data_IF_435286956848
#
_entry.id   IF_435286956848
#
_cell.length_a   1.000
_cell.length_b   1.000
_cell.length_c   1.000
_cell.angle_alpha   90.00
_cell.angle_beta   90.00
_cell.angle_gamma   90.00
#
_symmetry.space_group_name_H-M   'P 1'
#
loop_
_entity.id
_entity.type
_entity.pdbx_description
1 polymer ?
#
# COMPACT_ATOMS: atom_id res chain seq x y z
N UNK A 1 -30.14 4.35 -22.15
CA UNK A 1 -29.96 4.66 -21.15
C UNK A 1 -29.28 3.62 -19.58
N UNK A 2 -28.66 2.87 -20.49
CA UNK A 2 -27.90 1.19 -19.46
C UNK A 2 -26.58 1.37 -19.01
N UNK A 3 -25.75 2.01 -19.34
CA UNK A 3 -24.18 2.23 -19.61
C UNK A 3 -23.32 2.45 -18.41
N UNK A 4 -24.16 2.64 -16.90
CA UNK A 4 -22.96 3.32 -16.08
C UNK A 4 -23.81 2.48 -14.50
N UNK A 5 -24.78 1.40 -14.76
CA UNK A 5 -25.54 0.95 -13.32
C UNK A 5 -24.69 0.23 -12.75
N UNK A 6 -23.78 -0.43 -13.02
CA UNK A 6 -22.38 -1.37 -12.54
C UNK A 6 -20.92 -0.45 -12.34
N UNK A 7 -21.20 0.61 -11.34
CA UNK A 7 -19.32 0.55 -11.15
C UNK A 7 -18.68 -0.25 -10.17
N UNK A 8 -17.59 0.26 -11.11
CA UNK A 8 -16.19 -0.71 -10.92
C UNK A 8 -15.55 0.34 -10.05
N UNK A 9 -15.23 -0.16 -8.62
CA UNK A 9 -14.65 0.02 -7.52
C UNK A 9 -13.53 -0.76 -7.71
N UNK A 10 -13.34 -1.31 -8.44
CA UNK A 10 -11.59 -1.74 -9.04
C UNK A 10 -11.59 -1.89 -10.18
N UNK A 11 -11.07 -1.39 -10.96
CA UNK A 11 -11.24 -0.60 -12.08
C UNK A 11 -10.99 -1.90 -13.49
N UNK A 12 -12.02 -2.47 -14.33
CA UNK A 12 -11.26 -3.50 -15.16
C UNK A 12 -9.63 -3.45 -15.68
N UNK A 13 -9.15 -2.28 -15.94
CA UNK A 13 -7.68 -2.03 -16.69
C UNK A 13 -7.12 -2.05 -15.51
N UNK A 14 -6.93 -2.14 -14.53
CA UNK A 14 -6.41 -2.28 -13.02
C UNK A 14 -5.83 -3.95 -12.88
N UNK A 15 -7.84 -4.78 -12.82
CA UNK A 15 -7.66 -6.20 -13.06
C UNK A 15 -6.69 -6.85 -13.70
N UNK A 16 -6.57 -5.99 -15.28
CA UNK A 16 -6.00 -7.01 -16.59
C UNK A 16 -4.33 -7.06 -16.42
N UNK A 17 -3.59 -6.06 -15.68
CA UNK A 17 -2.52 -6.09 -14.46
C UNK A 17 -2.68 -7.37 -13.95
N UNK A 18 -3.35 -8.62 -13.56
CA UNK A 18 -3.29 -9.48 -12.48
C UNK A 18 -3.11 -10.48 -13.54
N UNK A 19 -3.23 -10.64 -14.93
CA UNK A 19 -3.13 -11.64 -16.06
C UNK A 19 -2.16 -11.81 -16.68
N UNK A 20 -0.97 -12.77 -16.32
CA UNK A 20 0.33 -12.99 -17.16
C UNK A 20 0.23 -12.95 -18.50
N UNK A 21 0.84 -12.25 -19.32
CA UNK A 21 0.56 -12.09 -21.12
C UNK A 21 0.66 -13.62 -21.47
N UNK A 22 1.28 -13.89 -21.00
CA UNK A 22 1.18 -15.72 -21.41
C UNK A 22 -0.07 -16.74 -21.48
N UNK A 23 -0.77 -16.03 -20.39
CA UNK A 23 -2.01 -16.82 -20.39
C UNK A 23 -3.23 -16.56 -21.37
N UNK A 24 -4.17 -17.76 -21.77
CA UNK A 24 -4.16 -17.38 -23.41
C UNK A 24 -5.96 -16.65 -22.95
N UNK A 25 -7.11 -16.66 -21.52
CA UNK A 25 -8.10 -16.17 -21.49
C UNK A 25 -7.53 -15.25 -20.66
N UNK A 26 -8.01 -13.84 -20.58
CA UNK A 26 -8.43 -12.89 -20.37
C UNK A 26 -9.68 -13.23 -19.03
N UNK A 27 -9.34 -14.24 -17.86
CA UNK A 27 -9.96 -14.23 -17.01
C UNK A 27 -9.19 -14.58 -15.59
N UNK A 28 -10.07 -14.40 -14.28
CA UNK A 28 -8.64 -14.55 -13.19
C UNK A 28 -10.15 -15.43 -12.07
N UNK A 29 -9.30 -16.26 -11.21
CA UNK A 29 -10.66 -16.76 -10.18
C UNK A 29 -10.65 -15.69 -9.15
N UNK A 30 -11.79 -15.51 -8.74
CA UNK A 30 -13.04 -14.80 -7.73
C UNK A 30 -13.34 -15.56 -6.75
N UNK A 31 -12.73 -15.93 -5.52
CA UNK A 31 -13.01 -16.40 -4.43
C UNK A 31 -13.65 -15.25 -3.32
N UNK A 32 -15.05 -15.46 -3.53
CA UNK A 32 -16.15 -14.85 -2.64
C UNK A 32 -15.62 -15.29 -1.03
N UNK A 33 -15.25 -14.27 -0.04
CA UNK A 33 -14.86 -14.61 0.97
C UNK A 33 -15.89 -14.66 2.27
N UNK A 34 -16.83 -14.50 2.01
CA UNK A 34 -18.56 -14.49 2.40
C UNK A 34 -19.37 -14.60 1.60
N UNK A 35 -19.82 -16.16 0.93
CA UNK A 35 -20.68 -16.20 -0.29
C UNK A 35 -21.46 -16.33 0.39
N UNK A 36 -22.30 -16.14 -0.43
CA UNK A 36 -24.26 -16.04 -0.14
C UNK A 36 -24.64 -17.73 -0.11
N UNK A 37 -25.27 -17.77 1.51
CA UNK A 37 -26.20 -19.50 1.33
C UNK A 37 -27.27 -19.06 0.54
N UNK A 38 -27.65 -20.07 -0.12
CA UNK A 38 -28.73 -20.32 -0.26
C UNK A 38 -29.20 -21.33 0.05
N UNK A 39 -31.48 -21.48 0.21
CA UNK A 39 -32.13 -22.01 1.13
C UNK A 39 -33.20 -22.66 -0.55
N UNK A 40 -32.68 -23.75 -0.80
CA UNK A 40 -34.03 -25.00 -1.42
C UNK A 40 -34.26 -25.89 -0.96
N UNK A 41 -36.05 -26.20 -0.81
CA UNK A 41 -36.09 -27.30 -0.58
C UNK A 41 -35.86 -27.62 1.10
N UNK A 42 -35.47 -27.05 1.73
CA UNK A 42 -35.13 -26.90 3.46
C UNK A 42 -33.75 -27.18 3.47
N UNK A 43 -32.69 -27.37 2.38
CA UNK A 43 -31.44 -27.69 2.22
C UNK A 43 -30.61 -26.13 2.28
N UNK A 44 -29.69 -26.06 2.87
CA UNK A 44 -28.68 -25.19 2.54
C UNK A 44 -27.52 -25.56 1.67
N UNK A 45 -27.36 -24.46 0.44
CA UNK A 45 -26.22 -24.89 -0.47
C UNK A 45 -25.40 -23.73 -0.48
N UNK A 46 -23.85 -23.60 -0.47
CA UNK A 46 -23.01 -22.93 -1.12
C UNK A 46 -23.31 -22.72 -2.49
N UNK A 47 -23.01 -21.40 -3.04
CA UNK A 47 -22.70 -21.47 -4.34
C UNK A 47 -21.23 -21.88 -4.60
N UNK A 48 -21.21 -21.99 -6.02
CA UNK A 48 -19.29 -22.55 -6.44
C UNK A 48 -18.54 -21.26 -6.20
N UNK A 49 -17.36 -21.28 -5.45
CA UNK A 49 -16.75 -20.38 -5.37
C UNK A 49 -15.12 -21.52 -5.30
N UNK A 50 -14.02 -20.92 -5.92
CA UNK A 50 -14.30 -19.72 -6.62
C UNK A 50 -14.53 -19.70 -8.36
N UNK A 51 -15.13 -18.67 -8.55
CA UNK A 51 -15.99 -18.21 -10.24
C UNK A 51 -14.22 -17.43 -11.04
N UNK A 52 -14.51 -18.34 -12.20
CA UNK A 52 -13.86 -18.38 -13.20
C UNK A 52 -14.30 -16.73 -14.53
N UNK A 53 -13.96 -15.94 -13.90
CA UNK A 53 -14.53 -15.01 -14.81
C UNK A 53 -13.93 -13.99 -15.51
N UNK A 54 -13.90 -12.71 -16.26
CA UNK A 54 -13.46 -12.11 -17.07
C UNK A 54 -14.11 -10.52 -16.15
N UNK A 55 -12.71 -9.81 -15.39
CA UNK A 55 -12.72 -8.29 -15.22
C UNK A 55 -13.99 -7.41 -15.00
N UNK A 56 -14.84 -7.71 -15.88
CA UNK A 56 -16.47 -7.07 -16.06
C UNK A 56 -17.59 -7.89 -15.04
N UNK A 57 -17.00 -8.47 -14.50
CA UNK A 57 -18.28 -9.40 -13.27
C UNK A 57 -17.59 -9.43 -12.14
N UNK A 58 -16.83 -8.80 -11.54
CA UNK A 58 -16.93 -8.49 -10.20
C UNK A 58 -16.04 -7.62 -10.07
N UNK A 59 -15.91 -7.28 -8.72
CA UNK A 59 -15.37 -6.38 -8.03
C UNK A 59 -15.97 -4.68 -8.92
N UNK A 60 -17.51 -4.85 -8.61
CA UNK A 60 -18.23 -3.70 -8.93
C UNK A 60 -19.37 -3.52 -8.10
N UNK A 61 -20.22 -2.63 -7.97
CA UNK A 61 -21.84 -2.50 -7.13
C UNK A 61 -22.79 -1.41 -8.07
N UNK A 62 -23.89 -2.20 -8.14
CA UNK A 62 -24.74 -1.39 -8.35
C UNK A 62 -24.88 -0.21 -7.65
N UNK A 63 -25.01 0.83 -8.61
CA UNK A 63 -25.38 2.55 -8.00
C UNK A 63 -24.43 2.97 -6.98
N UNK A 64 -23.11 2.06 -6.90
CA UNK A 64 -22.31 2.54 -6.01
C UNK A 64 -22.01 4.18 -5.54
N UNK A 65 -22.24 5.07 -6.37
CA UNK A 65 -21.81 6.17 -6.89
C UNK A 65 -22.90 7.22 -7.43
N UNK A 66 -23.97 6.55 -7.62
CA UNK A 66 -24.90 7.37 -8.16
C UNK A 66 -25.45 8.77 -7.20
N UNK A 67 -25.33 9.48 -7.45
CA UNK A 67 -26.16 10.67 -7.05
C UNK A 67 -27.19 10.45 -7.10
N UNK A 68 -28.40 10.89 -5.85
CA UNK A 68 -29.84 10.60 -5.95
C UNK A 68 -30.47 12.07 -6.15
N UNK A 69 -30.56 12.77 -7.37
CA UNK A 69 -31.42 13.80 -7.62
C UNK A 69 -33.07 13.91 -8.00
N UNK A 70 -33.86 14.39 -7.02
CA UNK A 70 -35.01 14.00 -7.63
C UNK A 70 -35.39 12.68 -7.43
N UNK A 71 -36.18 12.18 -8.14
CA UNK A 71 -36.36 11.18 -9.00
C UNK A 71 -35.19 10.09 -9.34
N UNK A 72 -34.13 10.95 -9.72
CA UNK A 72 -33.43 10.34 -10.98
C UNK A 72 -31.87 9.92 -10.06
N UNK A 73 -31.11 9.63 -11.11
CA UNK A 73 -29.68 9.73 -10.20
C UNK A 73 -28.62 10.08 -11.97
N UNK A 74 -27.91 10.65 -10.90
CA UNK A 74 -26.55 10.88 -11.76
C UNK A 74 -25.34 10.16 -11.77
N UNK A 75 -24.89 10.12 -13.01
CA UNK A 75 -23.79 9.24 -13.20
C UNK A 75 -22.10 9.87 -13.25
N UNK A 76 -22.63 11.69 -12.91
CA UNK A 76 -21.44 12.24 -13.38
C UNK A 76 -20.38 11.83 -12.87
N UNK A 77 -20.57 11.14 -11.19
CA UNK A 77 -19.14 11.24 -10.44
C UNK A 77 -18.02 9.92 -11.00
N UNK A 78 -18.90 8.86 -11.12
CA UNK A 78 -18.41 7.46 -12.09
C UNK A 78 -17.76 8.44 -13.27
N UNK A 79 -18.49 8.96 -14.42
CA UNK A 79 -17.79 9.12 -15.72
C UNK A 79 -17.05 10.25 -15.96
N UNK A 80 -17.03 11.31 -15.26
CA UNK A 80 -16.15 12.33 -15.31
C UNK A 80 -15.04 12.28 -13.85
N UNK A 81 -15.49 11.99 -12.83
CA UNK A 81 -14.39 12.18 -11.75
C UNK A 81 -13.36 10.82 -11.40
N UNK A 82 -14.31 9.31 -11.39
CA UNK A 82 -13.61 8.01 -11.40
C UNK A 82 -13.11 7.96 -13.08
N UNK A 83 -13.42 8.27 -13.77
CA UNK A 83 -13.04 7.88 -15.44
C UNK A 83 -11.88 9.18 -15.02
N UNK A 84 -11.78 9.85 -14.81
CA UNK A 84 -10.60 10.96 -14.58
C UNK A 84 -9.40 9.74 -14.59
N UNK A 85 -9.79 10.09 -12.86
CA UNK A 85 -8.71 9.49 -12.23
C UNK A 85 -8.16 7.91 -12.64
N UNK A 86 -8.79 7.05 -13.52
CA UNK A 86 -8.74 5.71 -13.42
C UNK A 86 -7.62 5.61 -14.76
N UNK A 87 -7.60 6.84 -15.88
CA UNK A 87 -7.04 7.11 -17.12
C UNK A 87 -5.57 7.39 -16.03
N UNK A 88 -5.36 8.90 -15.26
CA UNK A 88 -4.50 9.19 -15.15
C UNK A 88 -3.43 7.96 -13.65
N UNK A 89 -4.56 7.47 -13.29
CA UNK A 89 -4.19 6.09 -12.64
C UNK A 89 -3.05 5.17 -13.22
N UNK A 90 -3.65 4.77 -14.25
CA UNK A 90 -3.45 3.37 -15.51
C UNK A 90 -1.79 3.91 -15.91
N UNK A 91 -1.27 5.44 -16.35
CA UNK A 91 -0.10 5.77 -16.76
C UNK A 91 0.73 6.31 -15.66
N UNK A 92 0.27 6.67 -14.65
CA UNK A 92 1.25 6.50 -13.54
C UNK A 92 1.83 5.37 -12.70
N UNK A 93 0.29 4.24 -12.64
CA UNK A 93 0.80 2.96 -11.97
C UNK A 93 2.09 2.34 -13.05
N UNK A 94 1.51 2.09 -14.51
CA UNK A 94 2.55 1.97 -14.97
C UNK A 94 4.27 2.17 -15.33
N UNK A 95 4.16 3.53 -14.99
CA UNK A 95 5.31 4.58 -14.43
C UNK A 95 5.78 3.97 -13.28
N UNK A 96 5.33 3.88 -12.00
CA UNK A 96 5.99 3.00 -10.99
C UNK A 96 6.19 1.49 -10.78
N UNK A 97 5.27 0.63 -12.02
CA UNK A 97 5.34 -0.72 -12.06
C UNK A 97 6.95 -0.70 -12.06
N UNK A 98 7.54 0.02 -13.18
CA UNK A 98 8.64 -0.06 -14.47
C UNK A 98 9.60 0.62 -13.19
N UNK A 99 9.20 1.43 -12.33
CA UNK A 99 10.31 2.80 -11.88
C UNK A 99 12.05 2.08 -11.91
N UNK A 100 12.70 2.75 -12.35
CA UNK A 100 14.66 2.74 -12.20
C UNK A 100 15.30 4.26 -11.97
N UNK A 101 15.84 3.92 -11.61
CA UNK A 101 16.80 4.90 -10.93
C UNK A 101 17.58 5.68 -12.23
N UNK A 102 18.25 7.11 -12.50
CA UNK A 102 17.20 8.20 -11.89
C UNK A 102 16.31 8.45 -13.03
N UNK A 103 14.72 8.34 -12.10
CA UNK A 103 13.80 8.74 -12.65
C UNK A 103 12.04 9.53 -12.01
N UNK A 104 12.96 10.55 -12.14
CA UNK A 104 12.20 12.14 -11.03
C UNK A 104 11.08 12.38 -12.40
N UNK A 105 9.19 12.16 -12.40
CA UNK A 105 8.63 12.88 -12.79
C UNK A 105 7.23 13.25 -11.54
N UNK A 106 7.70 14.55 -11.72
CA UNK A 106 6.42 15.06 -10.55
C UNK A 106 5.03 14.92 -10.77
N UNK A 107 4.32 14.84 -12.72
CA UNK A 107 3.24 14.42 -12.38
C UNK A 107 2.84 13.16 -12.66
N UNK A 108 3.43 12.37 -12.50
CA UNK A 108 3.24 10.75 -12.34
C UNK A 108 3.21 10.80 -10.88
N UNK A 109 4.00 11.13 -9.90
CA UNK A 109 4.08 11.21 -8.88
C UNK A 109 2.35 11.47 -7.75
N UNK A 110 2.00 12.91 -8.57
CA UNK A 110 1.33 13.75 -8.26
C UNK A 110 -0.13 12.59 -8.98
N UNK A 111 -0.26 12.26 -9.86
CA UNK A 111 -1.40 11.10 -10.50
C UNK A 111 -1.35 9.70 -9.57
N UNK A 112 -0.70 9.28 -9.28
CA UNK A 112 -0.27 8.20 -8.64
C UNK A 112 -1.21 8.32 -7.38
N UNK A 113 -0.58 9.60 -6.69
CA UNK A 113 -1.03 9.67 -4.94
C UNK A 113 -2.67 9.75 -5.02
N UNK A 114 -2.99 10.54 -6.27
CA UNK A 114 -4.45 10.59 -6.78
C UNK A 114 -5.25 9.72 -6.84
N UNK A 115 -4.68 8.63 -7.43
CA UNK A 115 -5.21 7.36 -7.55
C UNK A 115 -5.51 6.74 -6.51
N UNK A 116 -3.77 6.06 -6.41
CA UNK A 116 -4.08 5.18 -5.10
C UNK A 116 -4.81 6.03 -4.15
N UNK A 117 -4.79 7.39 -3.31
CA UNK A 117 -5.51 8.01 -2.75
C UNK A 117 -7.34 7.46 -2.83
N UNK A 118 -8.06 7.73 -3.97
CA UNK A 118 -9.12 7.59 -4.48
C UNK A 118 -9.19 6.48 -4.56
N UNK A 119 -8.39 5.43 -5.25
CA UNK A 119 -8.77 4.00 -5.21
C UNK A 119 -8.59 3.50 -3.43
N UNK A 120 -8.13 3.97 -2.57
CA UNK A 120 -8.56 3.33 -1.26
C UNK A 120 -9.95 3.49 -0.81
N UNK A 121 -10.41 5.03 -0.89
CA UNK A 121 -11.62 5.58 -0.88
C UNK A 121 -12.88 5.02 -1.27
N UNK A 122 -13.37 4.57 -2.36
CA UNK A 122 -13.77 4.11 -3.26
C UNK A 122 -14.59 3.23 -3.23
N UNK A 123 -13.95 2.30 -2.54
CA UNK A 123 -14.64 0.95 -2.44
C UNK A 123 -15.12 0.32 -1.12
N UNK A 124 -16.38 -0.47 -1.48
CA UNK A 124 -17.51 -0.42 -0.33
C UNK A 124 -16.60 -0.33 1.03
N UNK A 125 -15.61 -0.95 1.24
CA UNK A 125 -14.58 -1.13 2.41
C UNK A 125 -13.97 0.42 2.73
N UNK A 126 -13.71 1.25 1.41
CA UNK A 126 -13.25 2.90 1.57
C UNK A 126 -14.13 3.16 2.04
N UNK A 127 -15.50 3.48 1.38
CA UNK A 127 -16.57 4.46 1.65
C UNK A 127 -17.02 4.05 3.20
N UNK A 128 -17.22 3.09 3.17
CA UNK A 128 -17.81 2.76 5.16
C UNK A 128 -16.87 3.26 6.07
N UNK A 129 -15.15 3.24 5.87
CA UNK A 129 -14.34 3.93 6.72
C UNK A 129 -14.55 5.47 6.60
N UNK A 130 -14.72 5.88 5.75
CA UNK A 130 -14.66 7.11 5.21
C UNK A 130 -15.74 8.14 6.06
N UNK A 131 -16.73 7.24 5.65
CA UNK A 131 -17.99 7.72 6.62
C UNK A 131 -17.99 7.43 7.80
N UNK A 132 -17.05 6.89 8.63
CA UNK A 132 -17.35 7.14 9.74
C UNK A 132 -16.38 8.00 10.51
N UNK A 133 -14.79 8.37 9.29
CA UNK A 133 -13.85 9.34 9.59
C UNK A 133 -14.61 10.61 9.60
N UNK A 134 -15.07 11.35 8.72
CA UNK A 134 -15.54 12.58 8.50
C UNK A 134 -17.37 12.62 9.10
N UNK A 135 -17.79 11.91 9.57
CA UNK A 135 -19.33 11.67 10.41
C UNK A 135 -20.27 11.95 9.56
N UNK A 136 -20.10 11.59 7.84
CA UNK A 136 -21.40 12.08 7.08
C UNK A 136 -21.95 10.91 7.02
N UNK A 137 -23.36 10.75 7.33
CA UNK A 137 -24.75 9.69 7.29
C UNK A 137 -25.08 9.91 5.59
N UNK A 138 -25.24 10.99 5.10
CA UNK A 138 -26.14 11.09 3.74
C UNK A 138 -25.25 10.89 2.53
N UNK A 139 -25.55 10.03 1.50
CA UNK A 139 -24.77 8.93 0.25
C UNK A 139 -24.16 10.64 -0.63
N UNK A 140 -25.32 11.36 -0.73
CA UNK A 140 -24.83 12.60 -1.74
C UNK A 140 -23.73 13.33 -1.12
N UNK A 141 -24.01 14.14 -0.02
CA UNK A 141 -22.69 14.64 0.92
C UNK A 141 -21.45 13.70 0.96
N UNK A 142 -21.43 12.77 1.16
CA UNK A 142 -19.98 11.45 1.41
C UNK A 142 -19.16 11.49 0.05
N UNK A 143 -19.98 11.60 -1.22
CA UNK A 143 -19.70 11.26 -2.64
C UNK A 143 -18.92 12.59 -3.13
N UNK A 144 -19.62 13.75 -2.69
CA UNK A 144 -18.95 14.92 -2.77
C UNK A 144 -17.47 15.42 -2.37
N UNK A 145 -17.53 14.73 -0.59
CA UNK A 145 -16.49 14.52 -0.13
C UNK A 145 -14.91 14.11 -0.75
N UNK A 146 -15.78 13.25 -0.66
CA UNK A 146 -14.47 11.85 -2.03
C UNK A 146 -13.36 13.08 -2.90
N UNK A 147 -14.26 13.90 -3.31
CA UNK A 147 -13.82 14.78 -4.53
C UNK A 147 -13.10 15.53 -3.94
N UNK A 148 -13.42 16.78 -2.94
CA UNK A 148 -12.47 17.60 -1.89
C UNK A 148 -11.73 16.91 -0.87
N UNK A 149 -11.55 15.77 -0.91
CA UNK A 149 -10.90 15.09 0.14
C UNK A 149 -10.01 13.73 -1.01
N UNK A 150 -9.80 13.96 -1.88
CA UNK A 150 -9.41 13.07 -2.87
C UNK A 150 -8.14 12.46 -2.56
N UNK A 151 -6.94 13.52 -1.88
CA UNK A 151 -5.61 13.08 -1.45
C UNK A 151 -5.60 13.15 0.20
N UNK A 152 -6.65 12.38 0.61
CA UNK A 152 -6.64 12.56 2.21
C UNK A 152 -5.32 12.11 2.40
N UNK A 153 -4.41 10.83 1.88
CA UNK A 153 -3.75 10.08 2.80
C UNK A 153 -2.32 10.77 1.96
N UNK A 154 -2.33 11.42 1.22
CA UNK A 154 -1.09 11.92 0.54
C UNK A 154 0.04 12.50 1.35
N UNK A 155 -0.24 13.28 1.70
CA UNK A 155 1.08 13.67 2.56
C UNK A 155 1.83 12.80 3.66
N UNK A 156 0.95 11.73 4.61
CA UNK A 156 1.36 10.85 5.05
C UNK A 156 2.52 9.48 4.15
N UNK A 157 1.90 9.45 3.05
CA UNK A 157 2.97 8.69 2.00
C UNK A 157 3.65 9.45 1.21
N UNK A 158 3.95 10.42 0.93
CA UNK A 158 5.01 11.05 0.02
C UNK A 158 5.64 11.07 1.61
N UNK A 159 5.20 11.04 2.85
CA UNK A 159 6.21 11.12 3.79
C UNK A 159 7.24 9.60 4.20
N UNK A 160 6.89 8.27 3.37
CA UNK A 160 6.98 7.41 3.84
C UNK A 160 8.33 6.93 2.90
N UNK A 161 8.86 5.82 3.64
CA UNK A 161 9.53 4.90 2.71
C UNK A 161 9.30 4.14 2.04
N UNK A 162 8.94 4.82 0.55
CA UNK A 162 8.84 3.94 -0.49
C UNK A 162 9.44 2.27 -0.72
N UNK A 163 8.91 0.99 -0.61
CA UNK A 163 10.21 0.23 -1.33
C UNK A 163 8.98 -0.42 -2.54
N UNK A 164 9.27 -0.36 -3.56
CA UNK A 164 8.95 -1.55 -4.88
C UNK A 164 9.37 -2.87 -4.52
N UNK A 165 8.53 -3.94 -4.28
CA UNK A 165 8.79 -5.25 -4.47
C UNK A 165 8.82 -5.57 -5.74
N UNK A 166 9.65 -7.07 -5.86
CA UNK A 166 9.42 -7.79 -7.06
C UNK A 166 9.59 -9.45 -6.53
N UNK A 167 7.94 -9.99 -7.34
CA UNK A 167 7.72 -11.39 -7.52
C UNK A 167 8.15 -12.01 -8.67
N UNK A 168 8.73 -11.30 -9.57
CA UNK A 168 8.93 -12.20 -11.10
C UNK A 168 9.58 -13.45 -11.12
N UNK A 169 10.91 -13.15 -10.22
CA UNK A 169 11.28 -14.62 -9.83
C UNK A 169 10.70 -15.71 -9.03
N UNK A 170 9.78 -15.56 -8.51
CA UNK A 170 8.72 -16.33 -7.41
C UNK A 170 7.64 -17.12 -8.18
N UNK A 171 7.68 -18.15 -8.22
CA UNK A 171 6.41 -19.06 -9.10
C UNK A 171 4.88 -18.74 -8.53
N UNK A 172 4.89 -18.16 -6.85
CA UNK A 172 3.36 -17.16 -6.57
C UNK A 172 3.62 -16.14 -7.32
N UNK A 173 2.71 -15.68 -7.40
CA UNK A 173 2.35 -13.93 -8.05
C UNK A 173 1.49 -13.25 -6.57
N UNK A 174 1.15 -11.89 -6.94
CA UNK A 174 0.30 -11.66 -6.33
C UNK A 174 -1.43 -11.38 -6.36
N UNK A 175 -2.14 -11.45 -5.37
CA UNK A 175 -3.46 -11.60 -5.37
C UNK A 175 -4.13 -10.33 -5.44
N UNK A 176 -5.11 -9.73 -6.23
CA UNK A 176 -5.84 -8.79 -5.88
C UNK A 176 -7.10 -8.61 -5.04
N UNK A 177 -7.57 -7.68 -4.38
CA UNK A 177 -8.28 -7.88 -3.88
C UNK A 177 -9.65 -6.77 -4.11
N UNK A 178 -10.40 -7.13 -3.36
CA UNK A 178 -11.93 -5.69 -3.44
C UNK A 178 -11.62 -4.22 -2.46
N UNK A 179 -10.43 -4.02 -2.17
CA UNK A 179 -9.56 -3.29 -1.30
C UNK A 179 -8.08 -3.00 -1.61
N UNK A 180 -7.68 -2.91 -2.77
CA UNK A 180 -6.66 -2.94 -3.46
C UNK A 180 -5.97 -2.39 -2.45
N UNK A 181 -5.51 -1.08 -2.23
CA UNK A 181 -4.89 -0.19 -1.11
C UNK A 181 -5.31 -0.68 0.36
N UNK A 182 -4.51 -1.55 0.76
CA UNK A 182 -4.54 -1.69 2.27
C UNK A 182 -3.74 -1.48 2.94
N UNK A 183 -3.58 -2.26 4.56
CA UNK A 183 -2.46 -1.68 5.27
C UNK A 183 -2.03 -3.25 6.28
N UNK A 184 -1.30 -2.84 6.49
CA UNK A 184 -0.21 -4.02 7.97
C UNK A 184 0.11 -3.43 9.02
N UNK A 185 -0.29 -3.96 9.81
CA UNK A 185 0.24 -3.72 11.42
C UNK A 185 0.21 -4.52 12.29
N UNK A 186 1.65 -4.80 12.76
CA UNK A 186 1.69 -6.22 13.64
C UNK A 186 1.16 -6.17 14.60
N UNK A 187 0.32 -5.37 15.54
CA UNK A 187 -0.54 -5.22 16.75
C UNK A 187 -1.94 -4.95 16.45
N UNK A 188 -2.30 -5.27 14.74
CA UNK A 188 -3.76 -4.98 14.46
C UNK A 188 -3.81 -6.60 13.85
N UNK A 189 -4.30 -7.55 14.05
CA UNK A 189 -4.58 -8.80 13.92
C UNK A 189 -5.85 -9.05 12.62
N UNK A 190 -6.20 -9.39 11.97
CA UNK A 190 -8.10 -9.37 11.26
C UNK A 190 -8.68 -9.28 12.84
N UNK A 191 -8.88 -9.75 13.38
CA UNK A 191 -10.46 -9.99 14.38
C UNK A 191 -9.74 -8.52 15.69
N UNK A 192 -9.24 -7.87 15.49
CA UNK A 192 -8.81 -6.84 16.30
C UNK A 192 -9.46 -5.58 15.77
N UNK A 193 -10.04 -4.42 17.36
CA UNK A 193 -11.15 -3.45 17.33
C UNK A 193 -10.41 -2.80 16.13
N UNK A 194 -9.33 -2.81 15.18
CA UNK A 194 -8.58 -1.97 13.93
C UNK A 194 -8.54 -2.68 12.95
N UNK A 195 -9.46 -3.54 13.27
CA UNK A 195 -9.63 -3.87 11.66
C UNK A 195 -10.95 -4.80 11.32
N UNK A 196 -12.18 -4.68 12.43
CA UNK A 196 -14.15 -4.83 12.34
C UNK A 196 -14.48 -3.93 11.29
N UNK A 197 -15.20 -4.85 10.57
CA UNK A 197 -15.86 -3.67 9.85
C UNK A 197 -15.46 -3.16 8.67
N UNK A 198 -15.59 -2.26 8.49
CA UNK A 198 -14.45 -1.31 7.60
C UNK A 198 -13.43 -0.63 7.91
N UNK A 199 -12.69 -0.93 9.11
CA UNK A 199 -11.59 -0.55 9.32
C UNK A 199 -10.33 -1.37 8.93
N UNK A 200 -9.41 -0.77 8.41
CA UNK A 200 -7.96 -0.91 8.61
C UNK A 200 -6.92 0.14 9.61
N UNK A 201 -5.92 -0.49 10.19
CA UNK A 201 -5.21 0.14 11.15
C UNK A 201 -4.85 1.53 10.52
N UNK A 202 -4.77 2.67 11.64
CA UNK A 202 -4.88 3.61 10.92
C UNK A 202 -3.11 4.01 10.14
N UNK A 203 -3.11 4.69 8.76
CA UNK A 203 -1.78 4.88 8.63
C UNK A 203 -0.83 5.47 9.04
N UNK A 204 -1.70 6.71 10.10
CA UNK A 204 -0.71 7.26 11.05
C UNK A 204 0.04 6.37 12.22
N UNK A 205 -0.45 5.32 12.69
CA UNK A 205 0.46 4.45 13.47
C UNK A 205 1.23 4.38 12.60
N UNK A 206 2.47 4.40 13.97
CA UNK A 206 4.31 3.93 13.55
C UNK A 206 3.85 2.95 12.43
N UNK A 207 3.63 1.63 13.17
CA UNK A 207 4.01 0.40 13.03
C UNK A 207 2.80 -0.07 11.52
N UNK A 208 2.53 1.06 10.68
CA UNK A 208 1.64 0.68 9.92
C UNK A 208 1.85 0.93 8.56
N UNK A 209 2.23 -0.58 7.65
CA UNK A 209 2.52 -0.48 6.18
C UNK A 209 1.29 -0.33 5.61
N UNK A 210 1.46 0.53 4.13
CA UNK A 210 0.55 0.52 3.54
C UNK A 210 1.10 -0.19 2.37
N UNK A 211 0.02 -1.01 1.82
CA UNK A 211 0.39 -2.51 0.53
C UNK A 211 -0.27 -2.11 -0.32
N UNK A 212 -0.02 -2.08 -1.67
CA UNK A 212 -0.38 -1.96 -2.76
C UNK A 212 0.16 -2.53 -4.33
N UNK A 213 -0.54 -3.66 -4.49
CA UNK A 213 -0.42 -4.62 -5.71
C UNK A 213 -0.01 -3.47 -6.87
N UNK A 214 0.87 -3.53 -7.29
CA UNK A 214 1.39 -2.77 -8.76
C UNK A 214 0.34 -3.43 -10.11
N UNK A 215 1.26 -4.88 -9.88
CA UNK A 215 0.91 -5.58 -11.19
C UNK A 215 0.71 -7.21 -9.97
N UNK A 216 0.54 -8.67 -11.11
CA UNK A 216 1.19 -9.73 -10.61
C UNK A 216 2.33 -10.00 -10.36
N UNK A 217 3.42 -9.01 -10.40
CA UNK A 217 4.94 -9.14 -10.10
C UNK A 217 5.38 -8.08 -9.45
N UNK A 218 4.69 -6.91 -9.34
CA UNK A 218 5.17 -5.55 -8.62
C UNK A 218 4.25 -5.13 -7.36
N UNK A 219 4.68 -5.10 -6.37
CA UNK A 219 3.83 -4.30 -5.11
C UNK A 219 4.67 -3.21 -4.85
N UNK A 220 4.10 -2.36 -3.85
CA UNK A 220 4.13 -1.03 -3.72
C UNK A 220 4.17 -1.32 -1.77
N UNK A 221 5.10 -0.73 -1.01
CA UNK A 221 4.97 -0.93 0.46
C UNK A 221 5.21 0.27 0.99
N UNK A 222 4.49 1.25 1.58
CA UNK A 222 5.25 2.49 2.20
C UNK A 222 5.01 2.17 3.61
N UNK A 223 6.37 2.46 4.17
CA UNK A 223 6.85 1.95 5.41
C UNK A 223 6.65 3.55 5.53
N UNK A 224 5.94 3.74 7.12
CA UNK A 224 6.21 5.13 7.92
C UNK A 224 7.60 5.38 8.19
N UNK A 225 8.32 6.60 7.98
CA UNK A 225 9.28 6.96 7.90
C UNK A 225 10.31 6.84 9.39
N UNK A 226 9.03 7.27 10.21
CA UNK A 226 9.37 6.97 12.04
C UNK A 226 9.77 5.48 12.77
N UNK A 227 8.61 4.64 11.80
CA UNK A 227 9.08 3.48 11.76
C UNK A 227 10.21 2.74 11.04
N UNK A 228 10.45 3.15 9.87
CA UNK A 228 11.26 2.96 9.15
C UNK A 228 13.20 2.65 10.14
N UNK A 229 12.73 4.09 10.57
CA UNK A 229 14.33 4.65 11.36
C UNK A 229 13.99 4.18 12.85
N UNK A 230 12.85 3.66 13.38
CA UNK A 230 12.88 2.77 14.16
C UNK A 230 12.01 1.83 14.89
N UNK A 231 12.38 0.97 14.12
CA UNK A 231 11.38 -0.32 14.02
C UNK A 231 11.13 -1.00 15.62
N UNK A 232 11.84 -0.44 16.66
CA UNK A 232 11.69 -1.27 17.96
C UNK A 232 10.60 -0.76 19.01
N UNK A 233 10.01 0.85 18.57
CA UNK A 233 9.28 1.34 19.55
C UNK A 233 7.42 0.67 19.71
N UNK A 234 6.74 1.07 19.83
CA UNK A 234 5.35 0.82 19.91
C UNK A 234 4.41 1.32 18.74
N UNK A 235 4.28 0.33 18.17
CA UNK A 235 3.41 0.47 16.66
C UNK A 235 2.43 0.81 16.54
N UNK A 236 1.41 1.12 17.24
CA UNK A 236 0.67 2.01 17.65
C UNK A 236 0.14 3.45 17.99
N UNK A 237 1.74 3.61 18.08
CA UNK A 237 1.70 5.24 18.64
C UNK A 237 1.81 6.00 17.27
N UNK A 238 0.86 7.36 17.06
CA UNK A 238 1.11 7.63 16.33
C UNK A 238 2.21 8.87 15.38
N UNK A 239 2.57 8.72 14.64
CA UNK A 239 3.96 9.20 13.64
C UNK A 239 3.97 10.83 13.66
N UNK A 240 5.25 11.63 13.73
CA UNK A 240 5.40 12.62 13.80
C UNK A 240 4.56 13.16 12.64
N UNK A 241 4.17 14.44 13.20
CA UNK A 241 3.24 15.43 12.08
C UNK A 241 2.24 14.37 11.27
N UNK A 242 0.66 14.17 12.23
CA UNK A 242 0.01 12.78 11.81
C UNK A 242 -0.98 13.86 11.29
N UNK A 243 -0.83 14.52 11.02
CA UNK A 243 -1.92 15.47 9.65
C UNK A 243 -2.68 15.13 8.78
N UNK A 244 -3.69 14.39 8.41
CA UNK A 244 -3.81 13.97 6.89
C UNK A 244 -3.51 15.14 5.47
N UNK A 245 -4.51 16.36 6.06
CA UNK A 245 -4.13 16.95 4.55
C UNK A 245 -3.24 18.21 5.24
N UNK A 246 -2.06 18.21 4.41
CA UNK A 246 -1.11 19.13 4.38
C UNK A 246 -0.24 18.96 2.77
N UNK A 247 1.06 20.10 2.84
CA UNK A 247 1.84 19.97 2.42
C UNK A 247 3.07 18.94 2.84
N UNK A 248 3.89 18.43 1.99
CA UNK A 248 4.44 17.82 1.98
C UNK A 248 5.91 17.49 0.97
N UNK A 249 7.12 17.29 1.01
CA UNK A 249 7.48 16.68 -0.27
C UNK A 249 7.49 15.26 -0.59
N UNK A 250 8.75 15.07 -1.42
CA UNK A 250 8.56 13.51 -1.79
C UNK A 250 10.06 13.45 -2.39
N UNK A 251 10.91 13.00 -1.73
CA UNK A 251 12.59 12.59 -3.08
C UNK A 251 12.26 10.89 -3.66
N UNK A 252 12.34 11.40 -4.96
CA UNK A 252 12.56 9.81 -5.74
C UNK A 252 13.51 9.37 -6.01
N UNK A 253 14.86 9.56 -5.19
CA UNK A 253 15.99 8.95 -4.96
C UNK A 253 15.73 8.01 -4.03
N UNK A 254 14.80 8.10 -2.66
CA UNK A 254 14.77 7.34 -1.44
C UNK A 254 13.95 6.02 -2.07
N UNK A 255 13.22 6.18 -3.27
CA UNK A 255 12.57 4.97 -3.55
C UNK A 255 13.29 3.63 -3.78
N UNK A 256 12.96 2.51 -2.60
CA UNK A 256 14.02 1.33 -2.78
C UNK A 256 13.10 0.62 -4.24
N UNK A 257 14.29 -0.28 -5.09
CA UNK A 257 13.84 -1.34 -5.63
C UNK A 257 15.00 -2.09 -5.98
N UNK A 258 14.16 -3.30 -6.55
CA UNK A 258 14.93 -4.41 -6.49
C UNK A 258 14.92 -5.39 -5.51
N UNK A 259 14.11 -5.35 -4.64
CA UNK A 259 13.91 -6.35 -3.44
C UNK A 259 13.03 -7.30 -4.22
N UNK A 260 13.79 -8.71 -4.54
CA UNK A 260 12.93 -10.32 -4.88
C UNK A 260 12.43 -10.69 -3.83
N UNK A 261 11.48 -10.80 -3.88
CA UNK A 261 10.92 -12.02 -2.83
C UNK A 261 11.06 -13.46 -3.01
N UNK A 262 10.63 -14.36 -2.13
CA UNK A 262 10.43 -15.34 -2.24
C UNK A 262 9.14 -16.04 -2.30
N UNK A 263 9.13 -17.16 -3.11
CA UNK A 263 7.23 -17.82 -2.76
C UNK A 263 6.97 -17.54 -1.83
N UNK A 264 7.50 -17.75 -0.11
CA UNK A 264 7.26 -17.92 1.05
C UNK A 264 6.87 -16.07 1.25
N UNK A 265 7.40 -15.28 1.12
CA UNK A 265 6.96 -14.18 1.24
C UNK A 265 6.24 -13.66 0.26
N UNK A 266 6.03 -14.06 -0.99
CA UNK A 266 4.72 -13.87 -2.00
C UNK A 266 3.38 -14.24 -1.09
N UNK A 267 3.31 -15.73 -0.13
CA UNK A 267 2.47 -16.18 -0.17
C UNK A 267 2.06 -15.12 1.32
N UNK A 268 3.03 -15.06 2.07
CA UNK A 268 2.62 -14.14 3.64
C UNK A 268 2.39 -12.90 3.14
N UNK A 269 2.38 -12.30 2.25
CA UNK A 269 2.03 -10.66 1.56
C UNK A 269 0.60 -11.06 0.97
N UNK A 270 0.50 -11.98 0.41
CA UNK A 270 -1.18 -12.40 -0.15
C UNK A 270 -1.62 -12.72 0.91
N UNK A 271 -1.67 -13.63 2.19
CA UNK A 271 -2.31 -13.50 3.55
C UNK A 271 -2.50 -12.25 3.97
N UNK A 272 -1.72 -11.64 3.80
CA UNK A 272 -2.14 -9.93 4.73
C UNK A 272 -3.17 -9.67 3.43
N UNK A 273 -2.99 -9.58 2.23
CA UNK A 273 -4.05 -9.04 1.26
C UNK A 273 -5.28 -9.31 1.79
N UNK A 274 -5.43 -10.70 2.06
CA UNK A 274 -6.62 -12.02 1.79
C UNK A 274 -7.42 -11.43 3.36
N UNK A 275 -6.97 -11.15 4.05
CA UNK A 275 -7.21 -10.87 5.52
C UNK A 275 -7.36 -9.05 5.51
N UNK A 276 -7.28 -9.06 4.78
CA UNK A 276 -7.39 -7.08 4.32
C UNK A 276 -8.97 -6.94 3.36
N UNK A 277 -8.84 -7.84 2.60
CA UNK A 277 -10.14 -7.69 1.83
C UNK A 277 -11.44 -7.75 2.30
N UNK A 278 -12.49 -7.53 1.38
CA UNK A 278 -13.67 -6.72 2.37
C UNK A 278 -14.70 -8.16 2.56
N UNK A 279 -14.85 -8.51 1.10
CA UNK A 279 -15.22 -9.61 0.39
C UNK A 279 -15.00 -10.59 -0.79
N UNK A 280 -13.88 -9.89 -1.65
CA UNK A 280 -13.58 -11.02 -2.85
C UNK A 280 -12.15 -10.26 -2.72
N UNK A 281 -11.44 -11.64 -3.21
CA UNK A 281 -9.77 -11.55 -3.91
C UNK A 281 -9.82 -12.26 -4.80
N UNK A 282 -8.76 -11.94 -6.13
CA UNK A 282 -9.11 -12.71 -7.50
C UNK A 282 -7.33 -13.33 -7.49
N UNK A 283 -7.11 -13.58 -8.85
CA UNK A 283 -5.53 -14.40 -8.94
C UNK A 283 -6.00 -15.17 -10.35
N UNK A 284 -4.86 -14.63 -11.17
CA UNK A 284 -5.12 -15.57 -12.76
C UNK A 284 -5.00 -17.53 -12.20
N UNK A 285 -4.24 -17.54 -11.29
CA UNK A 285 -4.16 -18.89 -10.66
C UNK A 285 -4.93 -19.14 -9.54
N UNK A 286 -6.04 -20.42 -9.46
CA UNK A 286 -6.65 -20.77 -8.26
C UNK A 286 -6.14 -21.02 -6.83
N UNK A 287 -4.79 -21.50 -6.89
CA UNK A 287 -4.17 -21.90 -6.01
C UNK A 287 -2.91 -21.01 -5.59
N UNK A 288 -3.29 -19.45 -6.04
CA UNK A 288 -2.84 -18.53 -5.41
C UNK A 288 -3.92 -18.10 -4.46
N UNK A 289 -5.01 -17.94 -4.16
CA UNK A 289 -6.45 -17.36 -3.83
C UNK A 289 -6.52 -18.02 -2.32
N UNK A 290 -5.14 -19.21 -2.14
CA UNK A 290 -5.57 -19.81 -0.65
C UNK A 290 -3.88 -19.68 0.09
N UNK A 291 -3.09 -18.60 0.08
CA UNK A 291 -1.66 -18.76 0.93
C UNK A 291 -1.33 -19.21 1.97
N UNK A 292 -2.37 -19.79 2.83
CA UNK A 292 -2.44 -20.37 4.28
C UNK A 292 -2.00 -21.63 4.33
N UNK A 293 -2.49 -22.38 2.34
CA UNK A 293 -2.00 -23.57 2.10
C UNK A 293 -0.14 -23.88 2.19
N UNK A 294 0.10 -22.54 1.82
CA UNK A 294 1.93 -22.69 1.99
C UNK A 294 2.37 -21.71 3.13
N UNK A 295 1.44 -21.77 4.13
CA UNK A 295 2.32 -21.10 5.59
C UNK A 295 2.52 -22.31 6.92
N UNK A 296 3.22 -22.66 7.26
CA UNK A 296 3.40 -23.39 8.32
C UNK A 296 3.03 -22.17 9.45
N UNK A 297 2.79 -21.12 9.84
CA UNK A 297 2.72 -20.11 10.78
C UNK A 297 2.07 -19.34 10.36
N UNK A 298 0.88 -18.73 10.50
CA UNK A 298 -0.39 -17.50 10.51
C UNK A 298 -0.39 -16.07 11.84
N UNK A 299 0.50 -16.58 12.08
CA UNK A 299 0.81 -15.97 14.00
C UNK A 299 1.33 -14.34 12.95
N UNK A 300 -0.23 -13.52 13.02
CA UNK A 300 0.12 -12.20 12.81
C UNK A 300 1.31 -11.33 13.09
N UNK A 301 1.73 -11.19 14.05
CA UNK A 301 3.17 -10.74 14.59
C UNK A 301 4.29 -11.07 13.93
N UNK A 302 4.08 -12.44 14.01
CA UNK A 302 5.54 -12.90 13.21
C UNK A 302 5.66 -12.07 11.60
N UNK A 303 4.55 -11.85 10.98
CA UNK A 303 5.13 -10.81 9.79
C UNK A 303 5.56 -9.45 9.83
N UNK A 304 5.93 -8.94 10.85
CA UNK A 304 6.62 -7.68 11.32
C UNK A 304 7.74 -8.27 11.75
N UNK A 305 7.84 -8.92 12.78
CA UNK A 305 9.19 -9.44 13.42
C UNK A 305 9.91 -10.10 12.43
N UNK A 306 9.81 -10.49 11.50
CA UNK A 306 10.44 -11.19 10.24
C UNK A 306 10.77 -9.87 8.82
N UNK A 307 10.89 -8.39 9.12
CA UNK A 307 11.08 -7.67 8.43
C UNK A 307 10.58 -7.51 6.96
N UNK A 308 9.25 -8.20 6.98
CA UNK A 308 9.00 -8.51 5.87
C UNK A 308 8.68 -7.67 4.79
N UNK A 309 7.99 -6.50 5.60
CA UNK A 309 7.48 -5.13 4.65
C UNK A 309 8.54 -3.94 4.81
N UNK A 310 9.14 -4.23 5.39
CA UNK A 310 10.36 -3.30 6.32
C UNK A 310 11.48 -3.32 4.55
N UNK A 311 11.66 -2.15 4.28
CA UNK A 311 12.83 -1.87 3.53
C UNK A 311 14.53 -2.14 4.17
N UNK A 312 15.51 -2.29 3.19
CA UNK A 312 16.96 -2.63 3.26
C UNK A 312 17.23 -1.26 4.22
N UNK A 313 17.39 -1.15 5.15
CA UNK A 313 18.15 -0.46 5.95
C UNK A 313 19.17 0.50 5.85
N UNK A 314 20.05 -0.54 4.93
CA UNK A 314 21.47 -0.38 4.85
C UNK A 314 21.37 0.15 3.40
N UNK A 315 20.51 0.43 2.93
CA UNK A 315 20.96 1.40 1.44
C UNK A 315 20.44 2.85 1.83
N UNK A 316 19.21 2.69 2.39
CA UNK A 316 19.42 4.13 2.65
C UNK A 316 20.18 5.63 4.00
N UNK A 317 20.17 6.50 3.85
CA UNK A 317 20.84 7.04 4.86
C UNK A 317 19.64 7.52 5.87
N UNK A 318 20.19 8.40 6.95
CA UNK A 318 19.76 9.13 7.95
C UNK A 318 19.91 10.59 7.46
N UNK A 319 19.01 11.18 6.94
CA UNK A 319 19.04 12.69 6.35
C UNK A 319 17.83 13.58 7.23
N UNK A 320 18.44 14.82 7.17
CA UNK A 320 17.67 15.96 7.60
C UNK A 320 16.60 16.05 6.17
N UNK A 321 15.31 17.09 6.35
CA UNK A 321 14.61 17.14 5.39
C UNK A 321 14.97 18.26 4.40
N UNK A 322 14.31 18.09 3.32
CA UNK A 322 14.87 19.03 1.90
C UNK A 322 15.02 20.78 2.45
N UNK A 323 15.72 21.22 1.74
CA UNK A 323 15.77 22.36 1.62
C UNK A 323 15.06 22.68 -0.05
N UNK A 324 14.18 23.29 -0.60
CA UNK A 324 13.63 23.24 -1.51
C UNK A 324 13.98 24.69 -2.81
N UNK A 325 14.23 25.07 -3.59
CA UNK A 325 13.77 26.13 -4.20
C UNK A 325 13.59 26.03 -5.71
N UNK A 326 12.14 26.46 -5.81
CA UNK A 326 11.70 26.88 -6.58
C UNK A 326 11.87 28.02 -8.05
N UNK A 327 11.71 27.71 -9.17
CA UNK A 327 12.06 28.45 -10.33
C UNK A 327 11.77 30.34 -10.60
N UNK A 328 11.06 30.82 -9.61
CA UNK A 328 9.94 31.68 -9.06
C UNK A 328 11.10 32.41 -8.28
N UNK A 329 12.40 31.62 -7.49
CA UNK A 329 13.19 32.48 -6.48
C UNK A 329 12.41 32.15 -4.97
N UNK A 330 11.23 31.59 -4.74
CA UNK A 330 10.94 31.05 -3.67
C UNK A 330 11.37 29.81 -2.97
N UNK A 331 11.65 29.81 -1.45
CA UNK A 331 12.39 28.73 -0.84
C UNK A 331 11.73 28.15 0.06
N UNK A 332 11.37 26.54 0.14
CA UNK A 332 10.89 25.80 1.08
C UNK A 332 11.56 25.04 1.94
N UNK A 333 11.09 24.89 3.24
CA UNK A 333 11.74 23.76 4.02
C UNK A 333 10.94 23.07 4.66
N UNK A 334 11.31 21.44 4.79
CA UNK A 334 10.67 20.66 5.69
C UNK A 334 11.66 19.76 6.20
N UNK A 335 11.18 19.63 7.55
CA UNK A 335 12.02 18.20 7.68
C UNK A 335 11.26 16.64 7.41
N UNK A 336 11.82 15.81 7.72
CA UNK A 336 11.42 14.44 7.45
C UNK A 336 10.13 13.88 7.47
N UNK A 337 9.42 14.53 8.58
CA UNK A 337 8.08 14.85 8.94
C UNK A 337 7.09 15.50 8.52
N UNK A 338 7.64 16.26 7.47
CA UNK A 338 7.15 17.51 6.79
C UNK A 338 6.48 18.51 7.79
N UNK A 339 7.67 18.70 8.50
CA UNK A 339 7.03 20.06 9.67
C UNK A 339 7.91 21.34 8.72
N UNK A 340 7.45 22.22 8.94
CA UNK A 340 8.22 23.27 8.31
C UNK A 340 9.05 24.26 9.88
N UNK A 341 10.23 24.80 9.29
CA UNK A 341 10.50 25.65 10.50
C UNK A 341 9.99 26.13 11.31
N UNK A 342 9.24 26.43 11.38
CA UNK A 342 8.39 27.58 12.68
C UNK A 342 7.82 26.47 13.38
N UNK A 343 7.82 25.47 12.97
CA UNK A 343 7.22 24.27 13.85
C UNK A 343 7.82 23.96 15.01
N UNK A 344 7.47 24.29 16.19
CA UNK A 344 8.35 23.75 17.68
C UNK A 344 9.28 22.56 17.60
N UNK A 345 8.65 21.40 16.83
CA UNK A 345 9.17 20.17 17.12
C UNK A 345 10.46 20.16 15.80
N UNK A 346 9.81 20.80 14.74
CA UNK A 346 11.05 20.81 13.76
C UNK A 346 12.80 20.22 14.06
N UNK A 347 12.70 19.15 13.19
CA UNK A 347 14.21 18.84 13.25
C UNK A 347 14.86 18.53 14.96
N UNK A 348 13.43 18.34 16.15
CA UNK A 348 14.03 17.47 17.22
C UNK A 348 15.41 16.72 17.38
N UNK A 349 16.03 17.14 17.98
CA UNK A 349 17.68 16.90 18.08
C UNK A 349 17.37 15.49 19.00
N UNK A 350 16.66 15.13 19.88
CA UNK A 350 16.69 14.30 20.73
C UNK A 350 16.05 12.97 20.25
N UNK A 351 15.06 13.29 19.48
CA UNK A 351 14.47 12.54 18.53
C UNK A 351 15.02 11.84 17.66
N UNK A 352 16.04 12.51 17.01
CA UNK A 352 17.20 11.95 15.97
C UNK A 352 18.08 11.03 16.60
N UNK A 353 18.74 11.65 17.63
CA UNK A 353 19.79 10.65 17.87
C UNK A 353 19.46 9.10 18.70
N UNK A 354 18.11 9.38 19.23
CA UNK A 354 17.06 8.26 19.28
C UNK A 354 17.13 7.21 18.62
N UNK A 355 16.61 7.95 16.85
CA UNK A 355 16.60 7.12 15.89
C UNK A 355 17.86 6.70 14.80
N UNK A 356 18.86 7.78 15.60
CA UNK A 356 20.31 6.86 14.38
C UNK A 356 20.60 6.00 15.49
N UNK A 357 20.67 5.90 16.79
CA UNK A 357 20.89 4.63 17.33
C UNK A 357 20.17 3.57 17.27
N UNK A 358 18.64 3.56 16.98
CA UNK A 358 18.26 2.83 16.41
C UNK A 358 18.18 2.11 15.23
N UNK A 359 17.86 2.91 14.22
CA UNK A 359 18.36 3.06 12.57
C UNK A 359 19.97 1.96 12.54
N UNK A 360 20.59 2.41 13.58
CA UNK A 360 22.07 1.71 13.35
C UNK A 360 21.91 0.04 13.83
N UNK A 361 21.37 0.05 14.89
CA UNK A 361 20.48 -1.75 15.68
C UNK A 361 19.94 -2.03 14.42
N UNK A 362 19.32 -1.32 13.88
CA UNK A 362 18.24 -1.88 12.52
C UNK A 362 19.18 -2.72 11.51
N UNK A 363 20.05 -1.69 11.25
CA UNK A 363 20.90 -2.20 10.13
C UNK A 363 21.83 -3.64 10.43
N UNK A 364 21.96 -3.57 11.70
CA UNK A 364 22.61 -4.92 12.01
C UNK A 364 21.82 -5.89 11.89
N UNK A 365 20.70 -5.75 12.63
CA UNK A 365 19.67 -6.97 13.03
C UNK A 365 19.09 -7.40 11.35
N UNK A 366 18.84 -6.58 10.26
CA UNK A 366 18.87 -6.78 8.66
C UNK A 366 20.11 -7.44 8.30
N UNK A 367 21.08 -7.03 8.50
CA UNK A 367 22.49 -7.92 7.90
C UNK A 367 22.66 -9.02 8.37
N UNK A 368 22.62 -9.26 9.75
CA UNK A 368 22.18 -10.48 10.25
C UNK A 368 20.96 -11.30 10.18
N UNK A 369 19.92 -11.20 9.36
CA UNK A 369 19.07 -12.00 8.87
C UNK A 369 19.02 -12.38 7.49
N UNK A 370 19.31 -11.29 6.66
CA UNK A 370 19.28 -11.93 5.46
C UNK A 370 20.64 -11.45 4.99
N UNK A 371 21.93 -11.59 5.24
CA UNK A 371 23.33 -11.93 5.05
C UNK A 371 24.11 -10.59 4.02
N UNK A 372 24.84 -11.17 3.31
CA UNK A 372 25.79 -9.59 2.70
C UNK A 372 24.87 -9.29 1.07
N UNK A 373 23.58 -9.99 0.50
CA UNK A 373 23.24 -9.69 -0.23
C UNK A 373 22.11 -8.24 -0.04
N UNK A 374 22.19 -6.99 -0.62
CA UNK A 374 21.55 -6.05 -0.26
C UNK A 374 20.08 -6.23 -0.83
N UNK A 375 19.00 -6.13 -0.55
CA UNK A 375 17.66 -6.54 -0.47
C UNK A 375 16.64 -5.72 -1.08
N UNK A 376 17.27 -4.20 -1.29
CA UNK A 376 16.28 -3.05 -1.35
C UNK A 376 17.50 -1.87 -1.85
N UNK A 377 17.65 -0.92 -2.68
CA UNK A 377 18.49 -0.27 -3.34
C UNK A 377 18.16 0.90 -3.84
N UNK A 378 18.71 2.38 -3.44
CA UNK A 378 17.74 3.66 -3.63
C UNK A 378 19.56 4.35 -4.60
N UNK A 379 18.64 5.39 -5.21
CA UNK A 379 19.83 6.08 -5.76
C UNK A 379 20.16 5.99 -6.80
N UNK A 380 20.89 6.90 -7.90
CA UNK A 380 21.48 6.54 -9.16
C UNK A 380 23.10 5.66 -8.41
N UNK A 381 23.15 4.65 -9.90
CA UNK A 381 24.15 4.47 -9.83
C UNK A 381 23.86 2.88 -8.84
N UNK A 382 22.61 2.70 -8.16
CA UNK A 382 22.23 0.94 -7.50
C UNK A 382 22.33 -0.12 -8.66
N UNK A 383 23.19 -1.00 -8.26
CA UNK A 383 23.30 -1.90 -9.49
C UNK A 383 22.22 -2.83 -8.51
N UNK A 384 21.18 -3.87 -9.45
CA UNK A 384 20.49 -4.48 -8.63
C UNK A 384 21.42 -6.22 -8.43
N UNK A 385 20.85 -6.38 -7.06
CA UNK A 385 21.91 -7.35 -6.87
C UNK A 385 23.01 -7.59 -5.92
N UNK A 386 23.23 -5.95 -6.03
CA UNK A 386 24.68 -5.71 -5.21
C UNK A 386 24.75 -6.44 -3.89
N UNK A 387 25.96 -7.09 -3.44
CA UNK A 387 26.48 -8.04 -2.03
C UNK A 387 27.50 -6.74 -1.60
N UNK A 388 27.39 -6.81 0.05
CA UNK A 388 28.05 -5.80 0.98
C UNK A 388 29.89 -6.95 0.74
N UNK A 389 30.82 -6.39 0.09
CA UNK A 389 31.81 -6.65 0.49
C UNK A 389 32.22 -7.59 2.05
N UNK A 390 33.00 -8.53 2.22
CA UNK A 390 33.12 -8.80 3.29
C UNK A 390 33.62 -7.86 4.92
N UNK A 391 34.15 -7.33 3.97
CA UNK A 391 34.96 -6.01 5.33
C UNK A 391 33.18 -5.33 5.98
N UNK A 392 32.36 -4.46 4.32
CA UNK A 392 31.23 -4.08 4.84
C UNK A 392 30.26 -4.57 5.58
N UNK A 393 30.51 -6.07 5.33
CA UNK A 393 29.29 -7.12 6.56
C UNK A 393 29.85 -7.56 7.77
N UNK A 394 30.57 -7.58 7.50
CA UNK A 394 31.55 -7.94 9.12
C UNK A 394 30.99 -6.73 9.99
N UNK A 395 31.26 -5.66 9.42
CA UNK A 395 31.16 -4.24 10.25
C UNK A 395 29.67 -3.92 10.48
N UNK A 396 28.89 -4.78 9.17
CA UNK A 396 27.36 -4.01 9.46
C UNK A 396 26.99 -5.40 10.85
N UNK A 397 27.10 -6.33 11.10
CA UNK A 397 26.81 -7.47 11.83
C UNK A 397 27.39 -7.44 13.34
N UNK A 398 28.19 -6.33 12.97
CA UNK A 398 28.89 -5.96 14.60
C UNK A 398 28.65 -5.13 15.26
N UNK A 399 27.32 -4.58 14.55
CA UNK A 399 26.49 -3.48 15.33
C UNK A 399 25.90 -4.15 16.48
N UNK A 400 25.57 -3.70 17.82
CA UNK A 400 24.96 -3.86 18.51
C UNK A 400 23.75 -4.17 18.16
N UNK A 401 22.43 -5.02 18.89
CA UNK A 401 21.23 -4.76 18.94
C UNK A 401 20.91 -3.78 20.35
N UNK A 402 19.97 -3.02 19.93
CA UNK A 402 18.94 -2.22 20.48
C UNK A 402 18.79 -2.50 21.62
N UNK A 403 19.62 -2.50 23.03
CA UNK A 403 18.85 -2.78 24.32
C UNK A 403 17.33 -2.43 24.46
N UNK A 404 16.23 -2.99 24.73
CA UNK A 404 14.99 -2.21 25.10
C UNK A 404 14.91 -1.90 26.17
#
# INVERSE_FOLDING_TARGET
>A
MKQYQNHHYVSQWYQYNFIPSEFKSKNLYYLDLNPPQRISAGHRYSLKNPNWWGPSKCFFSKHLYSLKIGEGYSTELEEKFFGRIDRIGAASLNYFSNFTHPSANSTYFDDFIDFMSTQRLRTPKGLGYFQKLIKISDQNELLKKIEELQRLFGAIWSESQWCILDASQSNIKFIISDHPVTTYNKQCFPGSKYCLSFNDPDIRFLGTHTIFPLNFNKLLVLTNNGWFRNPYQKPLKYRENPHYVRNSFFNFQDIQIGRQLSELEVSQINYIIKNRAFRYIAAAKEEWLYPESKLSNTYWPNFGKDFLLMPDPRSSLISSGPLISYFDGRIDAYDIYGRKPHDQRYEDQKLKKKESEAFKAFRGDYARKFGPRRRGLTGVGAELGYTDDPESHTRNIKIPKLQN
#
